data_IF_079962900115
#
_entry.id   IF_079962900115
#
_cell.length_a   1.000
_cell.length_b   1.000
_cell.length_c   1.000
_cell.angle_alpha   90.00
_cell.angle_beta   90.00
_cell.angle_gamma   90.00
#
_symmetry.space_group_name_H-M   'P 1'
#
loop_
_entity.id
_entity.type
_entity.pdbx_description
1 polymer ?
#
# COMPACT_ATOMS: atom_id res chain seq x y z
N UNK A 1 -19.85 3.11 13.73
CA UNK A 1 -19.37 2.27 12.89
C UNK A 1 -18.27 1.25 12.77
N UNK A 2 -18.84 -0.17 12.56
CA UNK A 2 -18.13 -1.43 12.97
C UNK A 2 -16.73 -0.82 12.78
N UNK A 3 -15.63 -1.47 12.95
CA UNK A 3 -14.24 -1.36 13.14
C UNK A 3 -13.48 -2.16 11.74
N UNK A 4 -13.18 -1.58 10.50
CA UNK A 4 -12.61 -2.36 9.07
C UNK A 4 -11.74 -3.37 9.68
N UNK A 5 -12.37 -4.41 8.69
CA UNK A 5 -11.51 -5.86 9.66
C UNK A 5 -10.44 -5.73 8.32
N UNK A 6 -8.89 -5.95 8.84
CA UNK A 6 -7.88 -6.00 7.90
C UNK A 6 -6.71 -7.10 7.61
N UNK A 7 -6.81 -7.48 6.34
CA UNK A 7 -5.58 -8.47 6.43
C UNK A 7 -4.78 -8.37 5.79
N UNK A 8 -2.95 -8.62 6.29
CA UNK A 8 -1.72 -8.20 5.77
C UNK A 8 -0.99 -9.31 5.14
N UNK A 9 -1.06 -9.37 3.70
CA UNK A 9 -0.40 -10.58 3.21
C UNK A 9 1.13 -9.90 2.32
N UNK A 10 2.10 -10.61 3.10
CA UNK A 10 3.33 -9.93 2.33
C UNK A 10 4.20 -10.70 2.02
N UNK A 11 4.79 -10.57 0.77
CA UNK A 11 5.50 -11.24 -0.26
C UNK A 11 6.92 -10.70 0.57
N UNK A 12 7.28 -11.67 1.14
CA UNK A 12 8.52 -11.23 2.06
C UNK A 12 10.02 -11.31 1.19
N UNK A 13 9.85 -11.96 -0.05
CA UNK A 13 11.03 -12.08 -0.49
C UNK A 13 11.49 -10.64 -1.19
N UNK A 14 10.00 -9.83 -1.36
CA UNK A 14 10.42 -8.37 -1.96
C UNK A 14 10.08 -7.11 -0.98
N UNK A 15 9.95 -7.74 0.29
CA UNK A 15 9.98 -6.67 1.40
C UNK A 15 11.02 -7.18 2.63
N UNK A 16 11.70 -6.05 2.95
CA UNK A 16 12.70 -5.96 3.82
C UNK A 16 12.15 -5.82 5.50
N UNK A 17 12.83 -6.24 6.68
CA UNK A 17 11.51 -6.39 7.79
C UNK A 17 11.42 -4.98 7.99
N UNK A 18 12.47 -4.08 8.25
CA UNK A 18 12.28 -2.60 8.59
C UNK A 18 11.07 -1.84 7.84
N UNK A 19 10.26 -2.03 6.45
CA UNK A 19 9.34 -1.69 6.35
C UNK A 19 8.60 -2.02 6.65
N UNK A 20 8.54 -3.75 6.95
CA UNK A 20 6.96 -4.18 7.72
C UNK A 20 6.26 -3.50 8.82
N UNK A 21 6.86 -2.80 9.34
CA UNK A 21 7.03 -2.53 11.01
C UNK A 21 5.87 -0.29 10.57
N UNK A 22 6.65 -0.25 9.60
CA UNK A 22 6.03 1.12 9.36
C UNK A 22 4.79 0.73 8.33
N UNK A 23 4.51 -0.03 7.70
CA UNK A 23 3.21 -0.49 6.62
C UNK A 23 2.06 -0.83 8.21
N UNK A 24 2.62 -1.56 9.00
CA UNK A 24 1.45 -1.93 10.45
C UNK A 24 1.20 -0.21 10.65
N UNK A 25 2.40 0.27 10.93
CA UNK A 25 2.09 2.09 11.54
C UNK A 25 1.06 2.34 10.85
N UNK A 26 1.50 2.92 9.59
CA UNK A 26 0.51 3.42 8.43
C UNK A 26 -0.94 2.94 8.54
N UNK A 27 -1.32 1.51 8.48
CA UNK A 27 -2.59 1.20 8.81
C UNK A 27 -3.30 1.12 9.89
N UNK A 28 -2.88 1.29 10.94
CA UNK A 28 -3.15 1.05 12.31
C UNK A 28 -4.42 1.93 12.37
N UNK A 29 -4.53 2.91 11.48
CA UNK A 29 -6.25 3.75 12.02
C UNK A 29 -6.68 3.69 10.98
N UNK A 30 -6.76 2.58 10.04
CA UNK A 30 -7.50 2.52 9.70
C UNK A 30 -8.35 1.00 9.48
N UNK A 31 -8.37 0.15 10.70
CA UNK A 31 -9.07 -0.64 11.16
C UNK A 31 -8.33 -1.73 12.31
N UNK A 32 -8.84 -2.65 12.35
CA UNK A 32 -8.46 -3.73 13.84
C UNK A 32 -7.60 -5.01 12.24
N UNK A 33 -6.05 -5.18 12.58
CA UNK A 33 -5.70 -6.35 11.91
C UNK A 33 -6.01 -7.42 12.52
N UNK A 34 -6.72 -8.30 11.31
CA UNK A 34 -6.64 -9.56 12.53
C UNK A 34 -6.52 -10.77 11.49
N UNK A 35 -5.75 -10.83 10.21
CA UNK A 35 -4.49 -11.51 9.26
C UNK A 35 -3.17 -10.65 9.45
N UNK A 36 -1.83 -11.54 9.69
CA UNK A 36 -0.48 -11.27 9.53
C UNK A 36 -0.26 -12.22 9.10
N UNK A 37 0.23 -12.24 7.84
CA UNK A 37 0.94 -13.44 7.13
C UNK A 37 1.94 -12.92 6.33
N UNK A 38 3.12 -13.13 6.29
CA UNK A 38 4.25 -13.37 5.57
C UNK A 38 4.98 -14.38 5.03
N UNK A 39 5.18 -14.52 3.44
CA UNK A 39 5.22 -15.88 2.76
C UNK A 39 7.02 -15.65 1.81
N UNK A 40 7.20 -16.53 2.31
CA UNK A 40 8.80 -16.81 2.09
C UNK A 40 9.51 -18.46 2.19
N UNK A 41 10.95 -18.45 2.04
CA UNK A 41 11.85 -19.38 2.20
C UNK A 41 12.40 -19.18 3.81
N UNK A 42 11.58 -19.61 4.68
CA UNK A 42 12.18 -19.40 6.11
C UNK A 42 13.36 -20.63 6.90
N UNK A 43 14.56 -20.33 6.80
CA UNK A 43 15.50 -21.29 7.35
C UNK A 43 15.37 -21.26 9.06
N UNK A 44 15.33 -22.04 9.58
CA UNK A 44 15.21 -22.45 11.50
C UNK A 44 15.92 -21.41 11.50
N UNK A 45 15.69 -20.76 12.47
CA UNK A 45 16.54 -19.30 14.06
C UNK A 45 16.76 -17.92 12.80
N UNK A 46 16.51 -17.93 12.06
CA UNK A 46 16.88 -16.47 11.13
C UNK A 46 16.27 -15.24 12.13
N UNK A 47 17.43 -14.24 12.15
CA UNK A 47 16.70 -13.49 12.87
C UNK A 47 15.40 -12.55 12.65
N UNK A 48 15.09 -12.51 11.07
CA UNK A 48 14.06 -11.87 10.61
C UNK A 48 13.17 -12.92 10.79
N UNK A 49 13.18 -14.01 11.03
CA UNK A 49 12.04 -15.45 11.76
C UNK A 49 11.33 -14.71 13.36
N UNK A 50 12.47 -14.37 13.96
CA UNK A 50 12.00 -13.71 15.20
C UNK A 50 11.31 -12.50 15.07
N UNK A 51 12.16 -11.51 14.11
CA UNK A 51 11.37 -10.17 14.27
C UNK A 51 9.45 -10.46 13.75
N UNK A 52 9.46 -11.20 12.63
CA UNK A 52 8.01 -11.71 12.67
C UNK A 52 7.05 -11.95 13.31
N UNK A 53 7.87 -12.83 14.06
CA UNK A 53 7.05 -13.36 15.43
C UNK A 53 6.69 -12.14 16.71
N UNK A 54 8.00 -11.52 16.28
CA UNK A 54 7.19 -10.37 17.93
C UNK A 54 6.34 -9.43 17.07
N UNK A 55 6.21 -9.04 16.09
CA UNK A 55 4.95 -8.12 15.25
C UNK A 55 3.60 -8.98 14.79
N UNK A 56 3.74 -10.33 15.94
CA UNK A 56 3.02 -11.20 15.45
C UNK A 56 2.67 -11.47 14.19
N UNK A 57 3.25 -11.67 12.90
CA UNK A 57 2.94 -11.98 12.04
C UNK A 57 3.73 -13.56 11.78
N UNK A 58 2.28 -14.22 11.05
CA UNK A 58 2.30 -15.73 10.91
C UNK A 58 3.26 -15.99 9.59
N UNK A 59 4.62 -16.47 9.74
CA UNK A 59 5.63 -16.86 8.35
C UNK A 59 4.67 -18.31 8.04
N UNK A 60 4.82 -18.10 6.93
CA UNK A 60 4.01 -19.34 6.23
C UNK A 60 5.21 -19.54 5.27
N UNK A 61 5.40 -21.24 5.49
CA UNK A 61 7.01 -21.71 4.88
C UNK A 61 6.67 -22.15 3.63
N UNK A 62 7.26 -22.17 2.77
CA UNK A 62 7.17 -22.38 1.03
C UNK A 62 8.43 -23.36 0.77
N UNK A 63 7.73 -24.89 0.42
CA UNK A 63 8.68 -25.15 -0.17
C UNK A 63 9.50 -25.20 -1.96
N UNK A 64 10.55 -25.50 -1.95
CA UNK A 64 11.03 -25.15 -3.04
C UNK A 64 10.43 -26.62 -3.88
N UNK A 65 9.95 -26.95 -4.72
CA UNK A 65 9.51 -28.35 -5.28
C UNK A 65 10.19 -28.69 -6.71
N UNK A 66 10.59 -27.95 -7.48
CA UNK A 66 11.40 -27.88 -8.63
C UNK A 66 12.94 -26.71 -8.84
N UNK A 67 13.68 -26.86 -9.49
CA UNK A 67 15.21 -25.94 -9.66
C UNK A 67 14.04 -24.95 -10.94
N UNK A 68 13.26 -25.00 -10.55
CA UNK A 68 12.39 -23.69 -11.74
C UNK A 68 11.36 -22.54 -10.91
N UNK A 69 10.95 -22.92 -9.56
CA UNK A 69 10.05 -22.59 -9.13
C UNK A 69 9.94 -21.34 -8.20
N UNK A 70 9.82 -20.15 -9.25
CA UNK A 70 10.18 -18.89 -8.69
C UNK A 70 9.20 -18.24 -8.20
N UNK A 71 7.34 -19.28 -8.46
CA UNK A 71 6.42 -18.29 -8.17
C UNK A 71 5.58 -19.47 -7.34
N UNK A 72 5.91 -20.13 -6.15
CA UNK A 72 5.35 -21.00 -5.54
C UNK A 72 5.03 -19.82 -3.92
N UNK A 73 5.60 -18.93 -3.96
CA UNK A 73 4.69 -17.69 -2.92
C UNK A 73 3.73 -16.93 -3.06
N UNK A 74 3.84 -16.64 -4.45
CA UNK A 74 3.17 -15.70 -5.22
C UNK A 74 1.60 -16.49 -5.06
N UNK A 75 1.87 -17.65 -5.08
CA UNK A 75 0.28 -18.48 -5.84
C UNK A 75 -0.09 -18.81 -4.13
N UNK A 76 0.82 -19.14 -3.73
CA UNK A 76 0.14 -19.31 -2.31
C UNK A 76 -0.35 -18.22 -1.04
N UNK A 77 -0.11 -17.02 -1.75
CA UNK A 77 -0.46 -15.43 -1.31
C UNK A 77 -1.60 -15.54 -2.08
N UNK A 78 -2.04 -15.47 -3.23
CA UNK A 78 -2.88 -15.80 -3.88
C UNK A 78 -4.29 -16.02 -2.99
N UNK A 79 -4.04 -18.18 -3.17
CA UNK A 79 -4.77 -19.05 -2.61
C UNK A 79 -5.12 -18.34 -1.45
N UNK A 80 -4.35 -18.09 -0.43
CA UNK A 80 -4.64 -17.49 1.08
C UNK A 80 -5.73 -15.82 0.68
N UNK A 81 -5.33 -15.52 0.08
CA UNK A 81 -6.25 -14.12 -0.18
C UNK A 81 -7.54 -14.59 -1.00
N UNK A 82 -7.81 -15.26 -1.86
CA UNK A 82 -9.24 -15.80 -2.15
C UNK A 82 -9.74 -16.71 -1.17
N UNK A 83 -9.32 -17.41 -0.59
CA UNK A 83 -9.97 -18.13 1.00
C UNK A 83 -10.38 -17.31 1.77
N UNK A 84 -9.28 -15.90 2.59
CA UNK A 84 -10.16 -14.96 3.00
C UNK A 84 -11.15 -14.31 2.42
N UNK A 85 -11.20 -14.01 1.36
CA UNK A 85 -12.00 -13.02 0.54
C UNK A 85 -13.69 -13.65 0.86
N UNK A 86 -13.61 -14.73 0.94
CA UNK A 86 -14.41 -15.66 0.76
C UNK A 86 -15.22 -16.35 1.95
N UNK A 87 -14.20 -16.39 3.39
CA UNK A 87 -14.06 -17.53 4.19
C UNK A 87 -14.07 -16.16 6.21
N UNK A 88 -13.65 -15.27 5.45
CA UNK A 88 -13.18 -14.00 6.43
C UNK A 88 -14.22 -12.98 6.32
N UNK A 89 -14.45 -12.14 7.21
CA UNK A 89 -15.01 -11.05 7.52
C UNK A 89 -13.87 -9.60 6.98
N UNK A 90 -13.54 -10.07 6.15
CA UNK A 90 -11.89 -8.97 6.28
C UNK A 90 -12.96 -7.99 5.16
N UNK A 91 -12.54 -7.05 5.42
CA UNK A 91 -12.89 -5.24 4.37
C UNK A 91 -11.84 -5.06 4.11
N UNK A 92 -10.61 -4.66 3.95
CA UNK A 92 -9.55 -4.60 3.58
C UNK A 92 -8.50 -5.46 3.64
N UNK A 93 -7.76 -6.17 2.23
CA UNK A 93 -5.99 -6.41 1.98
C UNK A 93 -5.55 -5.27 1.78
N UNK A 94 -4.54 -5.63 2.67
CA UNK A 94 -3.09 -4.83 2.39
C UNK A 94 -1.93 -5.67 1.70
N UNK A 95 -1.90 -5.49 0.79
CA UNK A 95 -0.81 -6.58 -0.18
C UNK A 95 0.24 -5.95 -0.38
N UNK A 96 1.75 -6.40 0.39
CA UNK A 96 2.98 -5.96 0.29
C UNK A 96 3.71 -6.52 -0.88
N UNK A 97 3.65 -6.46 -2.09
CA UNK A 97 4.85 -6.73 -3.33
C UNK A 97 4.61 -5.25 -4.20
N UNK A 98 5.57 -5.48 -4.77
CA UNK A 98 6.18 -4.85 -5.77
C UNK A 98 6.05 -5.49 -6.92
N UNK A 99 5.46 -6.58 -7.19
CA UNK A 99 5.28 -7.72 -8.08
C UNK A 99 3.90 -7.21 -9.41
N UNK A 100 4.13 -7.31 -10.35
CA UNK A 100 2.71 -7.06 -10.71
C UNK A 100 1.61 -8.45 -11.19
N UNK A 101 2.92 -9.17 -11.19
CA UNK A 101 1.94 -10.63 -11.08
C UNK A 101 0.76 -10.56 -10.33
N UNK A 102 0.45 -9.88 -8.97
CA UNK A 102 -0.59 -9.43 -8.15
C UNK A 102 -1.37 -8.52 -8.93
N UNK A 103 -1.59 -8.01 -10.06
CA UNK A 103 -2.74 -7.34 -10.46
C UNK A 103 -3.84 -7.92 -10.92
N UNK A 104 -3.96 -9.10 -11.13
CA UNK A 104 -5.31 -9.78 -11.11
C UNK A 104 -6.05 -10.26 -9.78
N UNK A 105 -5.11 -9.98 -8.53
CA UNK A 105 -5.65 -10.68 -7.94
C UNK A 105 -5.94 -9.35 -6.77
N UNK A 106 -5.25 -7.81 -7.27
CA UNK A 106 -5.81 -6.66 -6.71
C UNK A 106 -7.19 -6.64 -7.23
N UNK A 107 -7.50 -6.74 -8.60
CA UNK A 107 -8.65 -6.39 -9.48
C UNK A 107 -10.00 -7.48 -8.97
N UNK A 108 -9.48 -8.49 -8.50
CA UNK A 108 -10.71 -9.16 -8.10
C UNK A 108 -11.15 -8.87 -6.43
N UNK A 109 -10.32 -8.89 -6.09
CA UNK A 109 -10.85 -8.31 -4.08
C UNK A 109 -11.69 -7.25 -4.62
N UNK A 110 -10.69 -6.31 -5.54
CA UNK A 110 -12.02 -5.02 -5.71
C UNK A 110 -13.15 -5.01 -6.39
N UNK A 111 -13.15 -6.00 -7.13
CA UNK A 111 -14.31 -6.45 -8.38
C UNK A 111 -15.44 -6.87 -6.89
N UNK A 112 -14.98 -7.83 -5.94
CA UNK A 112 -15.64 -8.16 -4.28
C UNK A 112 -16.13 -7.06 -3.87
N UNK A 113 -15.63 -6.04 -4.23
CA UNK A 113 -16.13 -4.82 -2.89
C UNK A 113 -15.42 -4.59 -1.65
N UNK A 114 -14.05 -5.24 -2.15
CA UNK A 114 -13.04 -5.39 -1.08
C UNK A 114 -12.56 -3.95 -1.15
N UNK A 115 -11.26 -3.08 -0.18
CA UNK A 115 -10.47 -2.14 -0.55
C UNK A 115 -9.19 -2.69 -0.32
N UNK A 116 -8.02 -2.60 -1.17
CA UNK A 116 -7.03 -2.65 -1.40
C UNK A 116 -5.73 -2.05 -1.89
N UNK A 117 -4.81 -2.30 -0.49
CA UNK A 117 -4.19 -0.91 -0.65
C UNK A 117 -2.65 -1.71 -0.83
N UNK A 118 -1.83 -1.45 -1.61
CA UNK A 118 -0.52 -1.44 -2.10
C UNK A 118 0.64 -1.51 -1.00
N UNK A 119 1.94 -2.10 -0.73
CA UNK A 119 3.00 -1.71 -0.78
C UNK A 119 4.05 -2.18 -1.26
N UNK A 120 5.06 -1.81 -1.78
CA UNK A 120 5.77 -2.28 -2.01
C UNK A 120 7.31 -0.57 -2.59
N UNK A 121 8.29 -1.38 -3.38
CA UNK A 121 9.17 -0.50 -3.62
C UNK A 121 9.39 -0.01 -4.42
N UNK A 122 9.63 1.47 -4.55
CA UNK A 122 9.26 2.59 -5.62
C UNK A 122 9.81 2.03 -7.02
N UNK A 123 11.14 1.58 -7.06
CA UNK A 123 12.23 1.37 -7.92
C UNK A 123 11.45 0.14 -8.84
N UNK A 124 10.97 -0.96 -7.62
CA UNK A 124 10.82 -1.83 -8.32
C UNK A 124 8.75 -2.05 -9.05
N UNK A 125 7.97 -1.55 -8.42
CA UNK A 125 6.68 -1.32 -8.29
C UNK A 125 6.19 -1.12 -9.69
N UNK A 126 5.34 -1.69 -10.85
CA UNK A 126 5.01 -1.01 -12.04
C UNK A 126 3.57 -0.18 -11.55
N UNK A 127 3.37 0.44 -12.47
CA UNK A 127 2.44 1.35 -12.86
C UNK A 127 1.06 0.85 -12.63
N UNK A 128 0.76 -0.16 -13.36
CA UNK A 128 -0.28 -1.05 -13.45
C UNK A 128 -0.54 -2.13 -11.94
N UNK A 129 0.34 -2.26 -11.56
CA UNK A 129 0.07 -2.89 -9.95
C UNK A 129 -0.17 -1.73 -8.84
N UNK A 130 0.48 -0.27 -8.99
CA UNK A 130 -0.06 0.95 -8.33
C UNK A 130 -1.35 1.46 -8.57
N UNK A 131 -2.34 1.21 -9.97
CA UNK A 131 -3.27 2.13 -9.81
C UNK A 131 -4.82 0.70 -10.11
N UNK A 132 -4.07 -0.35 -9.69
CA UNK A 132 -5.21 -1.54 -9.53
C UNK A 132 -5.03 -1.52 -8.01
N UNK A 133 -4.63 -0.74 -7.43
CA UNK A 133 -4.97 -0.74 -5.94
C UNK A 133 -5.73 0.75 -5.53
N UNK A 134 -6.63 0.97 -4.78
CA UNK A 134 -7.19 2.37 -3.65
C UNK A 134 -6.26 3.05 -3.05
N UNK A 135 -5.48 2.40 -2.62
CA UNK A 135 -4.15 3.21 -2.49
C UNK A 135 -3.26 2.63 -2.29
N UNK A 136 -2.05 3.11 -2.39
CA UNK A 136 -0.34 2.24 -2.28
C UNK A 136 0.49 3.65 -1.76
N UNK A 137 1.85 2.69 -0.85
CA UNK A 137 2.53 2.85 -0.34
C UNK A 137 3.93 2.55 -0.86
N UNK A 138 4.77 3.55 -0.89
CA UNK A 138 6.18 3.56 -1.28
C UNK A 138 7.27 3.50 -0.47
N UNK A 139 7.81 1.95 -0.52
CA UNK A 139 8.83 1.44 0.45
C UNK A 139 10.06 1.83 -0.13
N UNK A 140 10.76 2.80 0.46
CA UNK A 140 12.23 3.54 0.37
C UNK A 140 13.08 2.63 0.97
N UNK A 141 14.65 2.55 0.08
CA UNK A 141 15.33 1.94 0.67
C UNK A 141 15.93 2.10 1.65
N UNK A 142 15.75 3.60 2.11
CA UNK A 142 16.30 4.32 3.69
C UNK A 142 15.74 3.63 4.60
N UNK A 143 14.55 2.81 4.55
CA UNK A 143 14.08 2.64 6.10
C UNK A 143 14.61 1.40 6.34
N UNK A 144 16.13 0.68 5.86
CA UNK A 144 16.33 -0.26 6.11
C UNK A 144 17.75 0.22 7.28
N UNK A 145 17.43 1.27 7.60
CA UNK A 145 18.78 1.55 8.66
C UNK A 145 19.08 3.07 8.77
N UNK A 146 18.75 3.59 9.95
CA UNK A 146 19.45 4.97 10.47
C UNK A 146 18.29 6.41 10.06
N UNK A 147 17.72 6.71 10.90
CA UNK A 147 17.28 8.34 10.54
C UNK A 147 18.60 9.07 9.98
N UNK A 148 18.22 9.33 8.40
CA UNK A 148 19.18 10.72 7.56
C UNK A 148 17.77 11.17 6.84
N UNK A 149 17.45 12.10 7.05
CA UNK A 149 16.82 13.11 6.01
C UNK A 149 17.47 13.06 4.68
N UNK A 150 17.15 12.13 3.85
CA UNK A 150 18.07 12.72 2.39
C UNK A 150 16.51 13.05 1.63
N UNK A 151 16.32 14.58 1.52
CA UNK A 151 15.55 15.52 0.52
C UNK A 151 16.21 14.31 -1.02
N UNK A 152 14.97 13.64 -1.35
CA UNK A 152 15.72 13.29 -3.26
C UNK A 152 14.87 14.67 -3.80
N UNK A 153 15.96 15.08 -4.62
CA UNK A 153 15.52 16.09 -5.72
C UNK A 153 15.29 14.83 -6.78
N UNK A 154 13.91 14.46 -6.52
CA UNK A 154 13.55 14.03 -7.75
C UNK A 154 12.16 15.02 -9.00
N UNK A 155 12.20 15.00 -9.89
CA UNK A 155 11.40 16.00 -10.52
C UNK A 155 10.32 16.12 -10.00
N UNK A 156 9.34 16.89 -9.94
CA UNK A 156 7.44 16.98 -9.57
C UNK A 156 6.78 16.48 -10.67
N UNK A 157 6.73 15.41 -10.47
CA UNK A 157 5.63 15.08 -11.28
C UNK A 157 3.96 14.99 -11.36
N UNK A 158 4.22 16.52 -11.72
CA UNK A 158 2.86 17.28 -12.09
C UNK A 158 1.68 17.09 -11.26
N UNK A 159 2.16 17.14 -10.03
CA UNK A 159 1.13 17.09 -8.90
C UNK A 159 -0.47 18.26 -9.18
N UNK A 160 0.10 19.45 -9.76
CA UNK A 160 -0.36 20.59 -10.05
C UNK A 160 -1.90 19.68 -10.91
N UNK A 161 -1.41 19.09 -11.92
CA UNK A 161 -2.53 18.27 -13.07
C UNK A 161 -3.33 17.11 -12.49
N UNK A 162 -2.65 16.60 -11.26
CA UNK A 162 -3.79 16.07 -10.77
C UNK A 162 -4.72 16.81 -9.37
N UNK A 163 -4.06 17.73 -9.00
CA UNK A 163 -5.33 18.76 -8.31
C UNK A 163 -6.32 19.54 -9.02
N UNK A 164 -5.33 19.65 -9.85
CA UNK A 164 -6.68 20.37 -10.96
C UNK A 164 -7.93 19.36 -11.52
N UNK A 165 -7.17 18.30 -11.59
CA UNK A 165 -8.67 17.19 -12.26
C UNK A 165 -9.33 16.90 -10.89
N UNK A 166 -8.51 16.52 -9.72
CA UNK A 166 -9.93 16.38 -8.67
C UNK A 166 -10.33 17.55 -8.26
N UNK A 167 -9.80 18.55 -8.21
CA UNK A 167 -10.62 20.36 -8.18
C UNK A 167 -11.81 19.71 -9.27
N UNK A 168 -11.83 19.22 -10.38
CA UNK A 168 -12.97 19.43 -11.57
C UNK A 168 -13.75 18.53 -11.37
N UNK A 169 -13.59 17.55 -10.96
CA UNK A 169 -14.53 16.35 -10.43
C UNK A 169 -15.36 16.53 -9.34
N UNK A 170 -14.89 17.38 -8.36
CA UNK A 170 -15.45 17.86 -6.91
C UNK A 170 -16.09 19.06 -7.02
N UNK A 171 -15.78 19.87 -8.08
CA UNK A 171 -16.60 21.38 -8.11
C UNK A 171 -18.05 21.37 -8.38
N UNK A 172 -18.72 21.54 -7.36
CA UNK A 172 -20.38 22.17 -7.55
C UNK A 172 -20.93 23.17 -8.22
N UNK A 173 -21.53 23.55 -8.72
CA UNK A 173 -22.42 24.82 -9.77
C UNK A 173 -21.91 25.57 -9.40
N UNK A 174 -21.57 26.22 -8.09
CA UNK A 174 -21.27 27.53 -7.27
C UNK A 174 -19.20 27.42 -7.97
N UNK A 175 -18.40 26.38 -8.63
CA UNK A 175 -17.01 26.20 -8.75
C UNK A 175 -16.23 26.55 -7.47
N UNK A 176 -17.35 25.71 -6.14
CA UNK A 176 -16.57 25.29 -4.97
C UNK A 176 -16.42 23.82 -5.21
N UNK A 177 -14.94 23.06 -4.27
CA UNK A 177 -15.24 21.93 -3.99
C UNK A 177 -14.47 22.13 -2.41
N UNK A 178 -14.97 20.86 -1.77
CA UNK A 178 -14.69 20.44 -0.50
C UNK A 178 -13.14 19.70 -0.10
N UNK A 179 -12.22 20.58 0.53
CA UNK A 179 -10.83 20.14 0.28
C UNK A 179 -10.79 18.25 0.56
N UNK A 180 -12.20 17.52 1.26
CA UNK A 180 -12.01 16.48 2.00
C UNK A 180 -12.02 15.52 0.44
N UNK A 181 -13.14 15.78 -0.09
CA UNK A 181 -13.59 15.86 -1.18
C UNK A 181 -12.36 15.30 -2.36
N UNK A 182 -11.95 16.77 -2.52
CA UNK A 182 -10.31 17.34 -3.23
C UNK A 182 -9.49 15.80 -3.11
N UNK A 183 -9.20 15.94 -2.19
CA UNK A 183 -8.14 14.53 -1.00
C UNK A 183 -8.57 13.34 -1.51
N UNK A 184 -9.79 12.98 -1.13
CA UNK A 184 -10.33 11.15 -1.85
C UNK A 184 -10.18 10.99 -3.15
N UNK A 185 -10.40 11.99 -4.35
CA UNK A 185 -10.85 12.01 -5.45
C UNK A 185 -9.42 12.43 -5.82
N UNK A 186 -8.24 12.72 -5.62
CA UNK A 186 -6.48 12.49 -5.60
C UNK A 186 -6.29 11.27 -5.25
N UNK A 187 -6.37 10.69 -4.44
CA UNK A 187 -6.17 9.24 -4.08
C UNK A 187 -6.71 8.41 -4.83
N UNK A 188 -7.94 8.67 -5.44
CA UNK A 188 -8.43 7.96 -6.34
C UNK A 188 -7.35 7.76 -7.60
N UNK A 189 -7.37 9.25 -8.12
CA UNK A 189 -6.99 9.53 -9.26
C UNK A 189 -5.26 8.60 -9.10
N UNK A 190 -4.52 9.12 -8.54
CA UNK A 190 -3.76 8.55 -8.40
C UNK A 190 -3.22 7.73 -6.81
N UNK A 191 -3.23 6.65 -6.38
CA UNK A 191 -3.35 6.01 -5.03
C UNK A 191 -2.04 6.17 -4.30
N UNK A 192 -1.20 6.58 -4.97
CA UNK A 192 0.53 7.15 -4.71
C UNK A 192 0.31 8.25 -4.17
N UNK A 193 -0.07 9.12 -4.01
CA UNK A 193 -0.32 10.68 -4.00
C UNK A 193 -0.43 10.86 -2.01
N UNK A 194 0.81 11.42 -1.52
CA UNK A 194 0.29 11.56 -0.22
C UNK A 194 1.11 13.12 -0.37
N UNK A 195 0.56 14.23 0.55
CA UNK A 195 1.17 15.68 0.40
C UNK A 195 2.22 15.78 1.68
N UNK A 196 1.94 14.69 2.65
CA UNK A 196 3.19 14.38 3.33
C UNK A 196 4.38 14.16 2.93
N UNK A 197 4.69 13.43 1.59
CA UNK A 197 5.82 13.23 1.38
C UNK A 197 6.28 14.10 0.19
N UNK A 198 5.45 14.87 -0.13
CA UNK A 198 5.87 16.35 -0.51
C UNK A 198 6.09 17.52 0.43
N UNK A 199 6.42 17.15 1.58
CA UNK A 199 6.47 18.28 2.76
C UNK A 199 5.83 18.65 3.53
N UNK A 200 4.05 18.50 3.23
CA UNK A 200 3.01 19.73 3.73
C UNK A 200 2.92 18.65 5.09
N UNK A 201 2.50 19.44 5.84
CA UNK A 201 1.90 18.69 7.73
C UNK A 201 0.30 18.35 7.42
N UNK A 202 -0.55 18.95 6.87
CA UNK A 202 -1.82 19.04 6.46
C UNK A 202 -2.25 18.91 5.43
N UNK A 203 -3.65 18.37 4.43
CA UNK A 203 -3.73 18.89 3.10
C UNK A 203 -4.19 20.26 3.10
N UNK A 204 -4.60 20.87 3.98
CA UNK A 204 -4.82 22.60 3.77
C UNK A 204 -3.27 23.16 3.48
N UNK A 205 -2.50 22.64 4.07
CA UNK A 205 -1.31 23.50 3.93
C UNK A 205 -0.64 22.78 2.13
N UNK A 206 -1.01 22.21 1.54
CA UNK A 206 -0.59 21.52 0.75
C UNK A 206 -1.32 22.59 0.04
N UNK A 207 -2.86 22.86 -0.27
CA UNK A 207 -3.89 22.91 -1.33
C UNK A 207 -3.55 25.14 -1.32
N UNK A 208 -3.20 25.25 0.05
CA UNK A 208 -2.35 26.95 0.38
C UNK A 208 -1.30 27.41 0.05
N UNK A 209 -0.20 26.02 -0.83
CA UNK A 209 1.29 26.53 -1.32
C UNK A 209 0.75 26.02 -3.14
N UNK A 210 -0.39 25.59 -3.36
CA UNK A 210 -0.62 25.65 -4.81
C UNK A 210 -1.29 26.74 -5.85
N UNK A 211 -0.57 27.35 -6.14
CA UNK A 211 -0.71 28.76 -7.05
C UNK A 211 -2.12 27.96 -8.06
N UNK A 212 -2.62 27.09 -8.04
CA UNK A 212 -4.06 26.32 -8.89
C UNK A 212 -5.00 26.69 -8.08
N UNK A 213 -5.59 26.93 -6.72
CA UNK A 213 -6.87 27.21 -6.48
C UNK A 213 -6.41 27.83 -5.49
N UNK A 214 -7.63 28.53 -4.71
CA UNK A 214 -7.98 29.38 -4.01
C UNK A 214 -8.59 28.63 -2.97
N UNK A 215 -7.86 28.61 -1.15
CA UNK A 215 -8.39 28.16 -0.57
C UNK A 215 -9.56 28.88 0.70
#
# INVERSE_FOLDING_TARGET
MADQQIAVLIDYENVGPGSIQWILDQISDSGRVIVKRAYGHWSSNTPQLAQLLELGIEPVQLFRTTRGGKNSSDMRLVIDAIELLYQSPVDTFVIVSSDSDFVPLTRKLRSAGKTVIGAGREAAVSRALVTSCDRYFYLSDGMLGNSSRRTMSGEPVKGNTLLLRAVQATMDEQGKALGTSVHQTMQRLDPAFDFRALGHATFSRYLETSSEVSV
#
